data_IF_355955261620
#
_entry.id   IF_355955261620
#
_cell.length_a   1.000
_cell.length_b   1.000
_cell.length_c   1.000
_cell.angle_alpha   90.00
_cell.angle_beta   90.00
_cell.angle_gamma   90.00
#
_symmetry.space_group_name_H-M   'P 1'
#
loop_
_entity.id
_entity.type
_entity.pdbx_description
1 polymer ?
#
# COMPACT_ATOMS: atom_id res chain seq x y z
N UNK A 1 -37.61 -1.68 -13.92
CA UNK A 1 -36.17 -1.37 -13.61
C UNK A 1 -36.16 -1.89 -11.95
N UNK A 2 -35.40 -2.56 -11.50
CA UNK A 2 -35.95 -2.91 -10.04
C UNK A 2 -34.62 -2.24 -9.20
N UNK A 3 -35.25 -1.48 -8.88
CA UNK A 3 -34.12 -0.74 -7.24
C UNK A 3 -33.34 -1.82 -7.13
N UNK A 4 -31.85 -2.25 -6.72
CA UNK A 4 -31.49 -2.89 -5.81
C UNK A 4 -31.63 -2.17 -4.92
N UNK A 5 -32.24 -2.59 -3.63
CA UNK A 5 -31.74 -2.23 -2.13
C UNK A 5 -31.01 -2.71 -1.67
N UNK A 6 -29.66 -2.08 -2.27
CA UNK A 6 -28.64 -3.18 -1.98
C UNK A 6 -28.09 -2.19 -0.30
N UNK A 7 -27.44 -3.05 0.45
CA UNK A 7 -26.86 -2.32 1.47
C UNK A 7 -25.91 -1.20 1.39
N UNK A 8 -25.74 0.05 1.48
CA UNK A 8 -25.12 0.90 1.27
C UNK A 8 -23.36 0.49 1.40
N UNK A 9 -22.55 0.73 0.47
CA UNK A 9 -20.87 1.04 0.85
C UNK A 9 -20.44 1.70 2.32
N UNK A 10 -19.99 0.63 2.78
CA UNK A 10 -19.64 0.63 4.44
C UNK A 10 -18.06 1.32 3.96
N UNK A 11 -17.52 1.70 3.38
CA UNK A 11 -16.00 2.92 3.13
C UNK A 11 -16.20 3.67 2.10
N UNK A 12 -15.39 4.83 2.35
CA UNK A 12 -15.43 5.89 0.76
C UNK A 12 -14.04 5.96 0.36
N UNK A 13 -13.58 5.78 -0.68
CA UNK A 13 -12.17 5.94 -1.31
C UNK A 13 -12.03 7.91 -1.33
N UNK A 14 -11.16 8.21 -1.23
CA UNK A 14 -10.15 9.36 -0.67
C UNK A 14 -9.79 9.49 -1.84
N UNK A 15 -8.30 8.96 -2.51
CA UNK A 15 -7.92 9.25 -3.77
C UNK A 15 -6.85 7.39 -3.63
N UNK A 16 -6.33 8.18 -5.11
CA UNK A 16 -5.57 7.11 -5.60
C UNK A 16 -4.03 7.02 -4.76
N UNK A 17 -3.45 6.01 -4.02
CA UNK A 17 -2.43 6.63 -3.01
C UNK A 17 -1.11 6.30 -3.81
N UNK A 18 -0.98 4.46 -4.09
CA UNK A 18 0.10 4.35 -4.96
C UNK A 18 0.34 3.54 -5.88
N UNK A 19 1.06 3.25 -6.69
CA UNK A 19 1.01 2.36 -7.96
C UNK A 19 2.32 1.43 -7.75
N UNK A 20 2.58 0.52 -7.49
CA UNK A 20 3.56 -0.60 -8.16
C UNK A 20 3.87 -1.17 -8.90
N UNK A 21 4.99 -0.91 -9.78
CA UNK A 21 5.26 -1.81 -11.29
C UNK A 21 6.31 -2.73 -10.67
N UNK A 22 6.21 -3.99 -11.75
CA UNK A 22 7.20 -4.40 -12.04
C UNK A 22 8.13 -4.12 -13.45
N UNK A 23 9.69 -4.17 -12.70
CA UNK A 23 10.48 -3.30 -14.08
C UNK A 23 11.27 -4.69 -13.65
N UNK A 24 12.06 -4.96 -15.32
CA UNK A 24 13.43 -5.41 -15.10
C UNK A 24 14.71 -5.63 -15.36
N UNK A 25 15.14 -4.39 -15.00
CA UNK A 25 15.81 -3.42 -14.28
C UNK A 25 15.56 -2.78 -13.27
N UNK A 26 15.39 -2.53 -11.84
CA UNK A 26 15.53 -1.94 -10.42
C UNK A 26 16.38 -0.25 -10.81
N UNK A 27 17.10 -0.76 -10.83
CA UNK A 27 18.16 0.54 -11.00
C UNK A 27 18.50 1.44 -12.02
N UNK A 28 18.38 0.89 -13.43
CA UNK A 28 17.64 1.33 -14.31
C UNK A 28 16.69 2.21 -14.03
N UNK A 29 15.50 1.52 -13.61
CA UNK A 29 14.17 2.38 -13.75
C UNK A 29 14.60 3.33 -12.58
N UNK A 30 14.98 3.06 -11.16
CA UNK A 30 15.11 3.99 -10.44
C UNK A 30 15.69 5.29 -11.00
N UNK A 31 16.93 5.14 -11.66
CA UNK A 31 17.56 5.99 -12.37
C UNK A 31 16.31 6.86 -13.17
N UNK A 32 16.20 6.50 -13.71
CA UNK A 32 14.60 7.36 -14.68
C UNK A 32 13.59 7.71 -13.67
N UNK A 33 13.05 7.08 -13.09
CA UNK A 33 12.06 7.99 -11.80
C UNK A 33 12.63 9.13 -10.82
N UNK A 34 13.60 8.98 -10.51
CA UNK A 34 14.35 10.13 -9.88
C UNK A 34 15.01 11.26 -10.70
N UNK A 35 16.09 10.95 -11.97
CA UNK A 35 16.87 11.58 -12.50
C UNK A 35 15.99 12.89 -13.57
N UNK A 36 15.00 11.83 -14.08
CA UNK A 36 14.27 12.22 -14.95
C UNK A 36 12.56 12.99 -14.47
N UNK A 37 12.20 11.96 -13.51
CA UNK A 37 11.16 12.86 -12.89
C UNK A 37 11.44 13.24 -11.90
N UNK A 38 12.32 13.22 -11.12
CA UNK A 38 12.25 14.28 -10.11
C UNK A 38 11.85 13.37 -8.88
N UNK A 39 11.13 12.06 -8.71
CA UNK A 39 10.96 11.54 -7.45
C UNK A 39 12.01 10.91 -6.48
N UNK A 40 11.82 11.38 -5.38
CA UNK A 40 12.61 11.13 -4.40
C UNK A 40 13.06 9.84 -3.89
N UNK A 41 13.61 8.82 -3.19
CA UNK A 41 13.47 7.39 -2.51
C UNK A 41 13.46 8.05 -1.20
N UNK A 42 12.50 7.28 -0.82
CA UNK A 42 12.05 6.69 0.40
C UNK A 42 12.43 5.78 1.42
N UNK A 43 12.27 4.12 0.40
CA UNK A 43 12.78 3.00 1.37
C UNK A 43 13.23 2.03 -0.12
N UNK A 44 14.24 1.16 0.95
CA UNK A 44 14.32 0.14 -0.06
C UNK A 44 14.63 -1.50 0.58
N UNK A 45 13.79 -2.29 -0.54
CA UNK A 45 14.03 -3.32 0.25
C UNK A 45 15.19 -3.77 -0.70
N UNK A 46 16.36 -4.73 -0.39
CA UNK A 46 17.51 -5.92 -0.73
C UNK A 46 16.47 -6.88 -1.13
N UNK A 47 16.99 -7.62 -2.44
CA UNK A 47 16.82 -8.92 -3.14
C UNK A 47 16.42 -10.08 -1.65
N UNK A 48 17.32 -9.95 -0.50
CA UNK A 48 16.79 -11.17 0.60
C UNK A 48 15.87 -10.61 1.60
N UNK A 49 14.84 -9.63 1.16
CA UNK A 49 13.61 -9.27 1.44
C UNK A 49 12.67 -10.03 0.11
N UNK A 50 12.96 -9.11 -0.82
CA UNK A 50 12.05 -9.37 -1.82
C UNK A 50 12.91 -9.72 -3.00
N UNK A 51 12.75 -10.96 -3.76
CA UNK A 51 13.41 -11.31 -5.02
C UNK A 51 12.80 -10.17 -5.95
N UNK A 52 14.85 -10.12 -6.40
CA UNK A 52 14.57 -8.87 -7.39
C UNK A 52 15.04 -7.45 -6.83
N UNK A 53 15.15 -7.19 -5.42
CA UNK A 53 14.62 -6.11 -4.42
C UNK A 53 13.28 -4.83 -5.02
N UNK A 54 13.50 -4.09 -3.88
CA UNK A 54 11.79 -3.02 -4.16
C UNK A 54 12.77 -2.11 -3.90
N UNK A 55 12.22 -0.85 -4.56
CA UNK A 55 12.35 0.91 -3.90
C UNK A 55 10.79 1.54 -4.05
N UNK A 56 10.70 2.51 -2.75
CA UNK A 56 9.64 3.18 -2.73
C UNK A 56 9.97 4.53 -3.29
N UNK A 57 8.76 5.42 -3.81
CA UNK A 57 9.22 6.43 -4.14
C UNK A 57 8.54 7.35 -4.17
N UNK A 58 8.60 8.73 -3.53
CA UNK A 58 7.41 10.15 -3.42
C UNK A 58 7.30 11.25 -4.15
N UNK A 59 6.38 11.26 -4.47
CA UNK A 59 6.47 13.42 -5.49
C UNK A 59 5.65 13.68 -4.23
N UNK A 60 5.32 13.40 -3.17
CA UNK A 60 4.93 14.33 -2.03
C UNK A 60 5.08 13.93 -0.78
N UNK A 61 3.95 14.52 0.38
CA UNK A 61 4.68 13.92 1.63
C UNK A 61 4.30 12.36 1.99
N UNK A 62 3.33 11.76 1.20
CA UNK A 62 3.12 9.93 1.42
C UNK A 62 4.40 9.39 1.40
N UNK A 63 4.41 8.15 1.95
CA UNK A 63 5.61 7.79 2.04
C UNK A 63 6.22 7.07 0.67
N UNK A 64 5.46 6.80 -0.32
CA UNK A 64 5.61 6.66 -1.94
C UNK A 64 4.15 6.68 -2.67
N UNK A 65 4.29 7.54 -3.37
CA UNK A 65 3.23 7.11 -4.73
C UNK A 65 3.93 5.95 -5.84
N UNK A 66 4.95 5.84 -6.04
CA UNK A 66 5.72 4.90 -6.41
C UNK A 66 6.42 4.00 -6.33
N UNK A 67 5.85 2.90 -6.56
CA UNK A 67 7.11 1.34 -5.81
C UNK A 67 7.48 0.43 -7.14
N UNK A 68 8.96 0.37 -7.59
CA UNK A 68 9.36 -0.74 -7.84
C UNK A 68 9.82 -1.97 -7.59
N UNK A 69 9.47 -2.88 -8.42
CA UNK A 69 9.38 -3.92 -7.83
C UNK A 69 10.56 -5.05 -8.93
N UNK A 70 11.84 -4.70 -9.02
CA UNK A 70 12.69 -5.78 -9.82
C UNK A 70 12.16 -7.31 -10.32
N UNK A 71 13.07 -7.36 -11.07
CA UNK A 71 13.14 -9.29 -11.58
C UNK A 71 11.93 -9.29 -12.35
N UNK A 72 11.23 -8.71 -12.75
CA UNK A 72 10.11 -8.96 -13.88
C UNK A 72 11.40 -9.67 -15.32
N UNK A 73 10.21 -10.66 -15.91
CA UNK A 73 10.91 -11.28 -17.58
C UNK A 73 10.57 -10.30 -18.18
N UNK A 74 11.22 -9.64 -19.10
CA UNK A 74 10.57 -9.07 -20.39
C UNK A 74 9.97 -9.34 -21.07
N UNK A 75 8.51 -8.58 -20.96
CA UNK A 75 7.47 -8.69 -22.15
C UNK A 75 7.16 -7.62 -22.78
N UNK A 76 6.16 -8.12 -23.59
CA UNK A 76 6.13 -6.88 -25.04
C UNK A 76 5.02 -5.09 -23.81
N UNK A 77 4.48 -5.61 -22.84
CA UNK A 77 3.87 -4.82 -21.93
C UNK A 77 4.81 -5.14 -19.77
N UNK A 78 5.05 -3.69 -19.37
CA UNK A 78 5.30 -4.13 -18.49
C UNK A 78 4.26 -4.83 -17.37
N UNK A 79 4.36 -5.82 -16.70
CA UNK A 79 2.88 -5.54 -15.51
C UNK A 79 2.81 -4.71 -14.37
N UNK A 80 2.05 -4.60 -14.12
CA UNK A 80 1.00 -4.07 -13.41
C UNK A 80 1.77 -4.90 -12.01
N UNK A 81 2.15 -4.54 -10.40
CA UNK A 81 2.12 -5.67 -9.63
C UNK A 81 0.75 -5.23 -8.62
N UNK A 82 0.20 -3.92 -8.13
CA UNK A 82 -0.54 -3.45 -7.66
C UNK A 82 -1.25 -2.32 -7.72
N UNK A 83 -1.85 -1.36 -7.30
CA UNK A 83 -2.45 0.00 -6.87
C UNK A 83 -2.89 0.05 -5.89
N UNK A 84 -3.23 1.32 -5.48
CA UNK A 84 -3.81 1.47 -3.83
C UNK A 84 -5.12 2.38 -3.25
N UNK A 85 -6.02 2.16 -2.94
CA UNK A 85 -6.20 3.74 -3.06
C UNK A 85 -6.92 3.67 -0.97
N UNK A 86 -6.32 4.90 -0.87
CA UNK A 86 -6.53 5.55 0.67
C UNK A 86 -8.19 5.77 1.03
N UNK A 87 -8.35 5.48 2.38
CA UNK A 87 -9.66 5.56 2.65
C UNK A 87 -9.64 6.47 4.14
N UNK A 88 -10.26 7.27 4.73
CA UNK A 88 -9.73 8.62 6.20
C UNK A 88 -9.75 7.85 6.93
N UNK A 89 -10.44 6.60 7.30
CA UNK A 89 -10.64 6.24 8.83
C UNK A 89 -9.79 4.51 8.80
N UNK A 90 -9.11 4.33 9.76
CA UNK A 90 -8.76 2.87 10.48
C UNK A 90 -10.19 1.96 10.02
N UNK A 91 -10.80 2.59 10.91
CA UNK A 91 -12.50 1.21 10.92
C UNK A 91 -12.84 1.45 9.46
N UNK A 92 -13.05 2.25 8.51
CA UNK A 92 -13.04 1.64 7.10
C UNK A 92 -12.37 0.74 6.41
N UNK A 93 -10.97 0.38 7.02
CA UNK A 93 -10.32 -0.86 6.46
C UNK A 93 -10.77 -2.35 6.98
N UNK A 94 -11.28 -2.51 8.30
CA UNK A 94 -12.37 -2.94 8.89
C UNK A 94 -13.35 -3.66 7.91
N UNK A 95 -14.12 -2.20 7.64
CA UNK A 95 -15.71 -2.65 7.31
C UNK A 95 -15.33 -2.68 5.55
N UNK A 96 -14.18 -2.52 5.18
CA UNK A 96 -13.10 -2.80 3.75
C UNK A 96 -13.10 -4.42 3.61
N UNK A 97 -12.49 -4.75 4.65
CA UNK A 97 -12.16 -6.22 4.86
C UNK A 97 -13.83 -7.34 4.99
N UNK A 98 -14.89 -6.44 6.09
CA UNK A 98 -16.14 -7.35 6.14
C UNK A 98 -16.63 -7.09 4.64
N UNK A 99 -17.01 -5.92 4.10
CA UNK A 99 -17.76 -5.83 3.03
C UNK A 99 -17.30 -6.91 1.92
N UNK A 100 -16.03 -7.01 1.60
CA UNK A 100 -15.21 -7.55 0.63
C UNK A 100 -15.89 -9.46 0.50
N UNK A 101 -15.46 -9.73 2.23
CA UNK A 101 -15.51 -11.17 2.50
C UNK A 101 -17.62 -11.38 1.67
N UNK A 102 -18.21 -10.37 2.13
CA UNK A 102 -19.55 -10.57 2.10
C UNK A 102 -20.20 -10.64 0.74
N UNK A 103 -19.20 -10.30 -0.36
CA UNK A 103 -19.10 -10.26 -1.79
C UNK A 103 -18.29 -11.16 -1.94
N UNK A 104 -17.88 -12.58 -1.64
CA UNK A 104 -17.18 -13.36 -2.17
C UNK A 104 -15.49 -13.06 -2.68
N UNK A 105 -15.51 -12.03 -2.38
CA UNK A 105 -14.15 -11.45 -2.87
C UNK A 105 -12.99 -12.17 -2.05
N UNK A 106 -11.89 -12.63 -2.02
CA UNK A 106 -10.55 -13.29 -1.53
C UNK A 106 -10.13 -12.11 -0.91
N UNK A 107 -9.55 -11.95 0.34
CA UNK A 107 -8.69 -11.40 1.06
C UNK A 107 -7.38 -12.17 0.51
N UNK A 108 -6.25 -11.55 -0.12
CA UNK A 108 -4.97 -11.61 -0.13
C UNK A 108 -4.15 -11.46 1.13
N UNK A 109 -4.26 -10.25 1.22
CA UNK A 109 -3.70 -9.80 2.55
C UNK A 109 -4.44 -8.85 3.16
N UNK A 110 -3.74 -9.21 5.01
CA UNK A 110 -4.54 -7.95 6.04
C UNK A 110 -3.73 -7.47 6.85
N UNK A 111 -3.24 -6.34 7.50
CA UNK A 111 -2.54 -6.08 8.23
C UNK A 111 -1.79 -5.33 7.89
N UNK A 112 -0.20 -4.79 8.24
CA UNK A 112 0.52 -3.83 7.94
C UNK A 112 2.04 -4.71 7.48
N UNK A 113 2.24 -4.07 6.43
CA UNK A 113 3.54 -4.33 5.64
C UNK A 113 4.46 -3.29 6.78
N UNK A 114 5.87 -3.91 5.93
CA UNK A 114 7.13 -2.80 6.37
C UNK A 114 7.04 -1.63 6.52
N UNK A 115 7.58 -0.88 5.18
CA UNK A 115 8.20 0.39 4.89
C UNK A 115 6.78 1.03 4.38
N UNK A 116 6.72 1.94 4.65
CA UNK A 116 4.95 2.98 4.90
C UNK A 116 4.10 2.67 5.59
N UNK A 117 4.23 1.78 6.48
CA UNK A 117 3.55 1.40 7.74
C UNK A 117 2.17 1.38 7.54
N UNK A 118 1.19 1.64 6.33
CA UNK A 118 -0.32 1.60 5.96
C UNK A 118 -0.78 0.28 6.80
N UNK A 119 -1.96 0.51 7.21
CA UNK A 119 -2.70 -0.66 7.63
C UNK A 119 -3.53 -0.78 6.69
N UNK A 120 -3.89 -2.52 6.07
CA UNK A 120 -4.61 -2.60 4.57
C UNK A 120 -4.88 -4.13 4.30
N UNK A 121 -6.09 -3.55 3.21
CA UNK A 121 -6.43 -5.08 2.94
C UNK A 121 -6.12 -5.18 1.36
N UNK A 122 -5.31 -6.65 0.83
CA UNK A 122 -4.78 -6.51 -0.48
C UNK A 122 -5.95 -7.79 -1.22
N UNK A 123 -6.45 -7.56 -1.84
CA UNK A 123 -7.26 -8.31 -2.99
C UNK A 123 -7.13 -8.11 -4.55
N UNK A 124 -8.28 -8.94 -5.43
CA UNK A 124 -8.07 -9.04 -6.98
C UNK A 124 -9.21 -8.61 -7.14
N UNK A 125 -9.35 -7.80 -8.29
CA UNK A 125 -10.73 -7.70 -8.90
C UNK A 125 -11.00 -9.31 -9.86
N UNK A 126 -11.91 -8.86 -10.60
CA UNK A 126 -12.30 -10.12 -11.76
C UNK A 126 -11.57 -10.15 -12.48
N UNK A 127 -10.85 -9.36 -12.88
CA UNK A 127 -9.60 -9.84 -13.72
C UNK A 127 -8.15 -10.21 -13.64
N UNK A 128 -8.15 -9.94 -12.27
CA UNK A 128 -6.95 -10.76 -11.69
C UNK A 128 -5.87 -9.62 -11.01
N UNK A 129 -6.03 -8.13 -11.37
CA UNK A 129 -5.67 -7.03 -11.00
C UNK A 129 -5.23 -6.73 -9.55
N UNK A 130 -4.52 -7.04 -8.65
CA UNK A 130 -4.17 -6.52 -7.68
C UNK A 130 -4.64 -5.23 -7.24
N UNK A 131 -5.35 -5.36 -5.64
CA UNK A 131 -5.60 -3.89 -4.96
C UNK A 131 -5.41 -4.08 -4.20
N UNK A 132 -4.98 -2.46 -3.49
CA UNK A 132 -4.65 -2.25 -2.08
C UNK A 132 -5.92 -1.67 -1.59
N UNK A 133 -6.14 -1.57 -0.46
CA UNK A 133 -6.98 -0.22 0.14
C UNK A 133 -6.57 -0.30 1.64
N UNK A 134 -6.26 0.54 2.09
CA UNK A 134 -5.81 1.10 3.38
C UNK A 134 -5.98 2.43 3.99
N UNK A 135 -5.39 2.99 5.34
CA UNK A 135 -5.05 3.72 5.84
C UNK A 135 -4.01 3.43 6.42
N UNK A 136 -3.80 5.23 7.06
CA UNK A 136 -2.13 5.41 7.65
C UNK A 136 -0.85 5.24 7.34
N UNK A 137 -0.90 5.58 6.23
CA UNK A 137 0.94 5.78 5.38
C UNK A 137 1.40 6.21 6.13
N UNK A 138 2.58 6.22 6.28
CA UNK A 138 3.89 7.41 6.84
C UNK A 138 3.78 8.25 6.39
N UNK A 139 3.69 9.93 6.48
CA UNK A 139 3.99 10.67 6.33
C UNK A 139 5.74 11.48 6.19
N UNK A 140 6.34 12.04 5.04
CA UNK A 140 7.51 11.94 5.45
C UNK A 140 7.72 13.65 5.58
N UNK A 141 7.88 14.46 6.45
CA UNK A 141 7.59 15.75 6.24
C UNK A 141 9.19 16.62 5.85
N UNK A 142 8.69 17.85 5.74
CA UNK A 142 10.43 18.69 5.44
C UNK A 142 11.64 18.44 6.12
N UNK A 143 11.28 17.84 7.48
CA UNK A 143 12.64 17.63 7.55
C UNK A 143 13.45 15.62 7.07
N UNK A 144 12.81 15.23 6.02
CA UNK A 144 12.83 13.94 5.49
C UNK A 144 12.84 13.06 6.10
N UNK A 145 12.26 13.19 7.49
CA UNK A 145 12.46 11.71 8.20
C UNK A 145 11.32 10.64 7.92
N UNK A 146 12.37 9.34 7.56
CA UNK A 146 12.01 7.90 7.00
C UNK A 146 12.18 7.25 8.05
N UNK A 147 10.67 6.77 8.73
CA UNK A 147 10.82 5.48 9.88
C UNK A 147 12.08 4.50 9.21
N UNK A 148 13.12 4.08 10.04
CA UNK A 148 14.03 3.22 9.91
C UNK A 148 13.24 1.91 9.77
N UNK A 149 13.76 0.81 9.09
CA UNK A 149 13.71 -0.43 9.37
C UNK A 149 13.84 -1.24 10.60
N UNK A 150 14.06 -0.62 11.93
CA UNK A 150 14.43 -1.49 13.06
C UNK A 150 12.98 -0.68 13.61
N UNK A 151 12.22 -0.09 12.88
CA UNK A 151 11.06 0.27 13.70
C UNK A 151 9.55 -0.08 12.91
N UNK A 152 9.99 -0.99 11.95
CA UNK A 152 9.14 -1.16 11.10
C UNK A 152 8.01 -2.52 12.30
N UNK A 153 6.57 -2.45 12.06
CA UNK A 153 5.94 -3.84 13.13
C UNK A 153 5.55 -4.14 12.26
N UNK A 154 5.94 -5.27 11.20
CA UNK A 154 4.86 -5.91 9.94
C UNK A 154 4.17 -7.07 11.23
N UNK A 155 2.38 -6.89 10.87
CA UNK A 155 1.63 -7.99 11.23
C UNK A 155 0.91 -8.56 9.97
N UNK A 156 0.42 -9.81 10.31
CA UNK A 156 -0.08 -10.28 9.31
C UNK A 156 -2.25 -10.34 9.23
N UNK A 157 -2.25 -10.01 10.35
CA UNK A 157 -3.63 -9.48 10.67
C UNK A 157 -3.86 -8.36 10.76
N UNK A 158 -4.85 -7.48 10.87
CA UNK A 158 -5.79 -6.14 10.94
C UNK A 158 -5.68 -6.27 12.95
N UNK A 159 -5.94 -6.50 13.77
CA UNK A 159 -6.00 -6.94 14.86
C UNK A 159 -4.41 -6.69 15.52
N UNK A 160 -3.57 -7.36 15.06
CA UNK A 160 -1.96 -7.85 15.30
C UNK A 160 -1.49 -6.28 14.83
N UNK A 161 -2.27 -5.51 13.20
CA UNK A 161 -2.04 -4.14 13.27
C UNK A 161 -1.84 -2.84 13.83
N UNK A 162 -3.10 -3.57 14.58
CA UNK A 162 -3.75 -2.16 16.24
C UNK A 162 -3.08 -2.86 16.91
N UNK A 163 -2.75 -3.57 17.56
CA UNK A 163 -2.48 -3.97 19.28
C UNK A 163 -0.68 -3.71 18.85
N UNK A 164 -0.16 -3.66 17.65
CA UNK A 164 1.55 -3.73 17.79
C UNK A 164 1.86 -2.52 16.94
N UNK A 165 1.85 -1.30 17.23
CA UNK A 165 1.88 0.06 16.11
C UNK A 165 3.22 0.21 16.20
N UNK A 166 3.72 0.40 15.17
CA UNK A 166 5.30 1.17 14.71
C UNK A 166 5.57 1.92 15.93
N UNK A 167 6.49 2.64 16.31
CA UNK A 167 7.10 4.03 17.16
C UNK A 167 6.28 5.29 16.66
N UNK A 168 5.54 6.17 17.60
CA UNK A 168 5.11 7.20 17.14
C UNK A 168 3.71 6.59 15.78
N UNK A 169 3.51 6.33 15.32
CA UNK A 169 1.79 5.63 14.36
C UNK A 169 1.43 5.77 15.67
N UNK A 170 0.11 6.72 15.59
CA UNK A 170 -0.94 7.01 16.58
C UNK A 170 -2.49 6.27 15.91
N UNK A 171 -3.02 5.56 16.60
CA UNK A 171 -4.35 5.19 16.14
C UNK A 171 -5.75 6.77 16.33
N UNK A 172 -6.30 6.71 15.64
CA UNK A 172 -7.40 8.12 15.66
C UNK A 172 -7.93 7.51 16.87
N UNK A 173 -8.26 9.02 18.32
CA UNK A 173 -8.79 8.72 19.16
C UNK A 173 -10.08 8.17 19.08
N UNK A 174 -10.93 7.23 19.50
CA UNK A 174 -12.05 6.80 18.89
C UNK A 174 -12.71 7.67 19.41
N UNK A 175 -13.97 8.39 19.03
CA UNK A 175 -15.11 9.03 20.06
C UNK A 175 -15.67 8.14 20.10
N UNK A 176 -15.61 7.77 21.91
CA UNK A 176 -17.06 7.04 22.50
C UNK A 176 -18.26 7.14 22.19
#
# INVERSE_FOLDING_TARGET
>A
MSETSGTPLQFQLRKLGHVVLNVTDLEASVRFYTDVLGLQVSDRYPDSMVPGGMVFMRCNADHHGVALVGGAKKSDRTSLNHFAFEVATLDEVFRTRTWLRKHGVPIVFEGRRRAGCQIAVEFQDPDGNNLEIYWGIDQIGTNGYVRPASEWRQARTLEDAVANLPPGQRLPLFST
#
